data_IF_643475649031
#
_entry.id   IF_643475649031
#
_cell.length_a   1.000
_cell.length_b   1.000
_cell.length_c   1.000
_cell.angle_alpha   90.00
_cell.angle_beta   90.00
_cell.angle_gamma   90.00
#
_symmetry.space_group_name_H-M   'P 1'
#
loop_
_entity.id
_entity.type
_entity.pdbx_description
1 polymer ?
#
# COMPACT_ATOMS: atom_id res chain seq x y z
N UNK A 1 -21.05 -63.13 -22.63
CA UNK A 1 -20.20 -62.50 -21.96
C UNK A 1 -19.37 -60.91 -22.50
N UNK A 2 -19.75 -60.65 -22.26
CA UNK A 2 -19.19 -58.86 -22.94
C UNK A 2 -18.02 -58.36 -21.65
N UNK A 3 -16.65 -58.25 -21.66
CA UNK A 3 -15.85 -57.57 -21.30
C UNK A 3 -15.66 -56.62 -21.40
N UNK A 4 -16.32 -55.59 -20.38
CA UNK A 4 -16.12 -54.02 -20.60
C UNK A 4 -14.33 -53.55 -20.02
N UNK A 5 -13.48 -53.39 -20.94
CA UNK A 5 -12.30 -52.74 -20.39
C UNK A 5 -12.78 -51.00 -19.90
N UNK A 6 -12.68 -51.63 -18.14
CA UNK A 6 -12.14 -49.92 -18.21
C UNK A 6 -10.60 -49.01 -18.43
N UNK A 7 -11.28 -48.18 -18.90
CA UNK A 7 -10.16 -47.54 -19.68
C UNK A 7 -9.70 -46.50 -18.29
N UNK A 8 -8.46 -46.40 -17.20
CA UNK A 8 -8.86 -44.94 -16.47
C UNK A 8 -7.57 -44.25 -16.84
N UNK A 9 -8.07 -43.25 -17.11
CA UNK A 9 -6.97 -41.75 -17.87
C UNK A 9 -7.02 -41.38 -16.36
N UNK A 10 -5.88 -41.36 -16.32
CA UNK A 10 -4.74 -40.82 -15.65
C UNK A 10 -4.53 -39.22 -16.02
N UNK A 11 -4.93 -38.30 -15.42
CA UNK A 11 -4.90 -36.70 -15.11
C UNK A 11 -3.19 -36.42 -14.68
N UNK A 12 -2.51 -36.66 -15.60
CA UNK A 12 -1.04 -35.59 -15.52
C UNK A 12 -1.70 -33.97 -15.13
N UNK A 13 -1.62 -34.15 -13.81
CA UNK A 13 -1.65 -32.50 -13.61
C UNK A 13 -0.15 -31.88 -12.87
N UNK A 14 0.29 -31.25 -14.64
CA UNK A 14 1.52 -30.18 -14.36
C UNK A 14 1.28 -29.25 -14.26
N UNK A 15 1.74 -29.29 -12.43
CA UNK A 15 2.02 -27.70 -12.31
C UNK A 15 2.78 -26.62 -12.73
N UNK A 16 2.51 -25.90 -13.61
CA UNK A 16 3.26 -24.90 -14.15
C UNK A 16 3.42 -23.87 -12.70
N UNK A 17 4.77 -23.80 -12.32
CA UNK A 17 4.93 -23.13 -11.02
C UNK A 17 5.29 -21.46 -12.47
N UNK A 18 4.01 -20.30 -12.31
CA UNK A 18 4.43 -19.21 -12.60
C UNK A 18 6.03 -19.08 -12.02
N UNK A 19 7.36 -18.62 -13.15
CA UNK A 19 8.42 -18.14 -12.60
C UNK A 19 8.18 -16.39 -12.23
N UNK A 20 8.46 -16.06 -11.59
CA UNK A 20 8.38 -14.71 -11.02
C UNK A 20 9.21 -13.93 -12.35
N UNK A 21 8.35 -12.62 -13.05
CA UNK A 21 8.74 -11.91 -13.46
C UNK A 21 10.76 -11.59 -13.15
N UNK A 22 10.66 -10.79 -12.42
CA UNK A 22 11.43 -9.86 -11.79
C UNK A 22 11.69 -11.12 -10.33
N UNK A 23 13.05 -10.97 -9.92
CA UNK A 23 13.86 -11.64 -8.77
C UNK A 23 14.80 -10.61 -8.34
N UNK A 24 14.79 -9.76 -7.27
CA UNK A 24 15.32 -8.69 -6.88
C UNK A 24 16.71 -9.59 -6.40
N UNK A 25 16.31 -10.50 -5.09
CA UNK A 25 17.42 -11.27 -4.69
C UNK A 25 18.44 -12.34 -5.27
N UNK A 26 19.43 -12.51 -4.92
CA UNK A 26 20.64 -13.19 -5.86
C UNK A 26 20.40 -14.47 -5.24
N UNK A 27 20.20 -14.61 -4.08
CA UNK A 27 20.79 -16.02 -2.84
C UNK A 27 21.53 -15.87 -2.36
N UNK A 28 22.54 -14.82 -2.50
CA UNK A 28 24.32 -14.84 -2.37
C UNK A 28 24.62 -13.61 -1.29
N UNK A 29 23.56 -13.37 -0.47
CA UNK A 29 23.35 -12.03 0.04
C UNK A 29 23.69 -11.04 -0.12
N UNK A 30 23.35 -10.84 -1.98
CA UNK A 30 23.54 -9.81 -2.99
C UNK A 30 21.78 -8.98 -3.54
N UNK A 31 21.67 -8.55 -3.94
CA UNK A 31 20.51 -7.87 -4.38
C UNK A 31 20.88 -6.93 -5.93
N UNK A 32 19.63 -7.00 -6.91
CA UNK A 32 19.69 -5.94 -7.62
C UNK A 32 18.73 -5.12 -7.87
N UNK A 33 19.13 -3.61 -8.45
CA UNK A 33 17.89 -3.04 -8.38
C UNK A 33 17.07 -3.16 -9.85
N UNK A 34 15.88 -2.81 -9.85
CA UNK A 34 14.65 -2.22 -8.79
C UNK A 34 14.59 -3.48 -7.97
N UNK A 35 14.86 -3.06 -6.91
CA UNK A 35 14.23 -3.99 -5.75
C UNK A 35 12.41 -4.45 -5.70
N UNK A 36 11.54 -3.32 -6.40
CA UNK A 36 10.22 -3.64 -6.80
C UNK A 36 10.17 -3.60 -8.26
N UNK A 37 9.96 -4.07 -8.76
CA UNK A 37 9.69 -3.87 -10.43
C UNK A 37 8.41 -3.42 -10.48
N UNK A 38 7.80 -2.52 -9.89
CA UNK A 38 6.65 -2.17 -10.35
C UNK A 38 6.00 -0.21 -9.98
N UNK A 39 5.15 -0.33 -10.51
CA UNK A 39 5.09 1.29 -10.17
C UNK A 39 4.79 1.69 -8.86
N UNK A 40 5.21 1.85 -7.61
CA UNK A 40 5.14 2.51 -6.57
C UNK A 40 5.87 3.76 -6.33
N UNK A 41 5.06 5.04 -6.77
CA UNK A 41 5.46 6.55 -6.28
C UNK A 41 5.58 6.89 -5.10
N UNK A 42 6.58 7.55 -4.44
CA UNK A 42 6.55 8.13 -2.77
C UNK A 42 6.89 7.28 -2.13
N UNK A 43 6.63 6.21 -2.45
CA UNK A 43 6.81 5.11 -1.62
C UNK A 43 7.35 5.65 0.24
N UNK A 44 6.89 4.92 1.31
CA UNK A 44 6.96 5.44 2.62
C UNK A 44 7.32 4.09 3.33
N UNK A 45 8.46 3.25 4.30
CA UNK A 45 8.65 2.62 5.14
C UNK A 45 9.07 2.54 6.57
N UNK A 46 8.21 1.67 7.21
CA UNK A 46 8.35 1.79 8.70
C UNK A 46 9.17 0.03 8.98
N UNK A 47 9.31 0.07 10.21
CA UNK A 47 9.71 -1.38 10.79
C UNK A 47 8.74 -1.53 11.96
N UNK A 48 8.12 -2.71 12.72
CA UNK A 48 8.12 -2.47 13.62
C UNK A 48 8.49 -4.28 14.06
N UNK A 49 9.30 -4.43 14.95
CA UNK A 49 10.07 -5.42 14.99
C UNK A 49 10.56 -6.17 13.84
N UNK A 50 10.72 -7.36 13.87
CA UNK A 50 11.31 -8.16 12.32
C UNK A 50 10.83 -7.66 11.04
N UNK A 51 9.57 -7.09 10.98
CA UNK A 51 8.75 -6.59 9.90
C UNK A 51 9.16 -5.36 9.44
N UNK A 52 9.08 -5.19 7.94
CA UNK A 52 8.56 -4.20 7.19
C UNK A 52 7.30 -3.69 6.76
N UNK A 53 7.06 -2.67 7.17
CA UNK A 53 5.83 -2.16 5.94
C UNK A 53 5.98 -0.81 5.15
N UNK A 54 5.22 -1.27 3.70
CA UNK A 54 5.34 -0.01 2.90
C UNK A 54 4.12 0.33 2.04
N UNK A 55 3.87 1.35 2.17
CA UNK A 55 2.65 2.19 1.16
C UNK A 55 3.42 3.32 0.27
N UNK A 56 2.39 3.26 -0.72
CA UNK A 56 2.78 4.12 -1.97
C UNK A 56 1.40 5.33 -2.29
N UNK A 57 1.83 5.96 -2.55
CA UNK A 57 0.78 6.85 -3.99
C UNK A 57 0.45 6.01 -4.68
N UNK A 58 -0.90 5.93 -4.43
CA UNK A 58 -2.23 5.27 -5.39
C UNK A 58 -3.27 6.42 -6.16
N UNK A 59 -3.29 7.81 -6.24
CA UNK A 59 -4.38 8.77 -7.12
C UNK A 59 -5.47 8.06 -6.74
N UNK A 60 -6.00 8.10 -7.86
CA UNK A 60 -7.76 7.42 -7.74
C UNK A 60 -7.72 6.36 -8.34
N UNK A 61 -6.75 5.04 -7.84
CA UNK A 61 -6.69 4.05 -7.99
C UNK A 61 -7.13 3.06 -6.84
N UNK A 62 -8.10 2.24 -7.61
CA UNK A 62 -9.04 1.25 -6.47
C UNK A 62 -8.54 -0.07 -7.05
N UNK A 63 -8.30 -1.11 -5.73
CA UNK A 63 -8.02 -0.74 -4.42
C UNK A 63 -6.75 0.16 -4.62
N UNK A 64 -6.81 1.18 -3.85
CA UNK A 64 -5.45 2.24 -3.34
C UNK A 64 -4.90 2.15 -2.03
N UNK A 65 -3.91 2.98 -1.36
CA UNK A 65 -3.09 2.70 -0.78
C UNK A 65 -2.78 1.20 -0.47
N UNK A 66 -1.50 0.66 -1.23
CA UNK A 66 -1.28 -0.66 -1.35
C UNK A 66 -0.51 -0.33 0.25
N UNK A 67 -0.38 -2.17 0.69
CA UNK A 67 0.12 -2.41 1.90
C UNK A 67 1.25 -3.46 1.68
N UNK A 68 2.50 -3.27 1.21
CA UNK A 68 3.77 -4.65 1.17
C UNK A 68 4.12 -4.69 2.57
N UNK A 69 4.78 -5.81 2.51
CA UNK A 69 5.56 -6.04 3.51
C UNK A 69 6.85 -6.97 3.15
N UNK A 70 7.52 -7.32 3.64
CA UNK A 70 8.87 -7.42 3.87
C UNK A 70 9.71 -7.96 5.23
N UNK A 71 10.39 -8.61 5.60
CA UNK A 71 11.56 -8.76 6.83
C UNK A 71 13.08 -9.04 6.49
N UNK A 72 13.23 -8.19 5.06
CA UNK A 72 14.82 -8.23 4.84
C UNK A 72 14.66 -6.84 3.89
N UNK A 73 14.21 -5.91 3.74
CA UNK A 73 13.92 -5.01 2.39
C UNK A 73 13.79 -5.12 0.85
N UNK A 74 14.29 -6.86 0.72
CA UNK A 74 14.81 -7.33 -0.46
C UNK A 74 13.65 -7.91 -1.53
N UNK A 75 12.80 -8.47 -0.30
CA UNK A 75 11.86 -9.42 -0.63
C UNK A 75 10.62 -8.84 -0.38
N UNK A 76 9.69 -8.43 -1.00
CA UNK A 76 8.40 -7.74 -0.63
C UNK A 76 7.16 -8.22 -1.46
N UNK A 77 6.07 -8.17 -0.82
CA UNK A 77 5.07 -9.23 -0.93
C UNK A 77 3.43 -7.88 -0.86
N UNK A 78 2.94 -8.12 -2.41
CA UNK A 78 1.44 -7.39 -1.43
C UNK A 78 0.63 -7.91 -0.63
N UNK A 79 0.58 -7.91 0.46
CA UNK A 79 -0.18 -8.44 1.60
C UNK A 79 -1.72 -7.76 1.53
N UNK A 80 -2.33 -6.02 0.91
CA UNK A 80 -3.29 -5.81 1.69
C UNK A 80 -3.24 -4.33 0.28
N UNK A 81 -4.46 -3.50 0.53
CA UNK A 81 -5.38 -1.86 0.42
C UNK A 81 -5.87 -1.88 1.50
N UNK A 82 -5.46 -0.79 1.92
CA UNK A 82 -6.13 -0.09 3.31
C UNK A 82 -7.11 1.07 2.83
N UNK A 83 -7.06 1.19 1.36
CA UNK A 83 -8.34 1.72 0.87
C UNK A 83 -9.05 1.27 -0.42
N UNK A 84 -9.86 0.04 -0.20
CA UNK A 84 -10.80 -0.75 -1.11
C UNK A 84 -11.53 0.48 -2.11
N UNK A 85 -11.95 1.31 -1.65
CA UNK A 85 -13.12 2.04 -2.54
C UNK A 85 -12.76 3.79 -1.96
N UNK A 86 -12.53 4.93 -3.11
CA UNK A 86 -12.04 6.09 -2.66
C UNK A 86 -13.46 6.68 -1.82
N UNK A 87 -12.98 7.47 -1.20
CA UNK A 87 -13.56 7.89 0.06
C UNK A 87 -15.50 9.33 -0.70
N UNK A 88 -14.84 9.84 -1.49
CA UNK A 88 -15.81 10.68 -2.66
C UNK A 88 -16.16 9.79 -3.84
N UNK A 89 -17.70 10.41 -4.13
CA UNK A 89 -18.12 9.92 -5.45
C UNK A 89 -17.68 10.54 -6.68
N UNK A 90 -16.63 11.77 -6.53
CA UNK A 90 -16.16 12.41 -7.18
C UNK A 90 -15.52 11.39 -8.25
N UNK A 91 -14.93 10.46 -7.43
CA UNK A 91 -13.76 9.10 -8.34
C UNK A 91 -14.53 8.11 -8.82
N UNK A 92 -16.08 8.05 -8.66
CA UNK A 92 -16.49 6.89 -9.55
C UNK A 92 -16.38 7.13 -11.31
N UNK A 93 -15.88 9.13 -11.38
CA UNK A 93 -15.64 9.42 -13.24
C UNK A 93 -14.03 9.38 -12.96
N UNK A 94 -13.50 9.09 -13.98
CA UNK A 94 -12.07 9.39 -14.43
C UNK A 94 -11.28 10.63 -13.98
N UNK A 95 -10.61 10.63 -13.20
CA UNK A 95 -9.81 11.59 -12.23
C UNK A 95 -8.38 11.41 -12.37
N UNK A 96 -7.67 11.52 -13.28
CA UNK A 96 -6.10 10.89 -13.55
C UNK A 96 -5.22 12.11 -12.85
N UNK A 97 -4.48 11.72 -11.71
CA UNK A 97 -3.60 12.22 -11.01
C UNK A 97 -4.45 12.72 -10.02
N UNK A 98 -5.47 12.75 -9.16
CA UNK A 98 -6.16 13.11 -8.19
C UNK A 98 -6.30 12.08 -7.24
N UNK A 99 -6.76 12.49 -6.22
CA UNK A 99 -6.80 11.18 -4.91
C UNK A 99 -5.23 11.50 -3.80
N UNK A 100 -5.01 10.22 -3.72
CA UNK A 100 -4.29 9.59 -2.45
C UNK A 100 -2.75 10.04 -3.43
N UNK A 101 -1.92 10.74 -2.45
CA UNK A 101 -0.62 11.54 -3.25
C UNK A 101 0.30 11.51 -1.97
N UNK A 102 1.27 11.15 -1.80
CA UNK A 102 2.45 10.59 -0.96
C UNK A 102 2.19 10.46 0.30
N UNK A 103 1.48 8.70 0.53
CA UNK A 103 1.16 8.13 2.07
C UNK A 103 2.11 8.03 3.25
N UNK A 104 1.85 8.51 4.06
CA UNK A 104 3.10 8.25 5.12
C UNK A 104 2.24 6.80 6.36
N UNK A 105 3.14 6.33 6.37
CA UNK A 105 2.81 4.88 6.98
C UNK A 105 3.60 4.90 8.47
N UNK A 106 2.58 5.01 9.83
CA UNK A 106 3.48 4.95 11.13
C UNK A 106 2.90 4.06 11.88
N UNK A 107 3.51 3.92 13.09
CA UNK A 107 2.90 2.73 14.18
C UNK A 107 2.97 3.64 15.44
N UNK A 108 1.87 4.01 16.42
CA UNK A 108 1.85 4.39 17.69
C UNK A 108 1.11 3.85 18.21
N UNK A 109 1.38 3.77 19.46
CA UNK A 109 0.30 3.17 20.44
C UNK A 109 -0.68 1.55 20.36
N UNK A 110 0.14 0.53 19.29
CA UNK A 110 -0.65 -0.28 19.04
C UNK A 110 -1.11 -0.60 17.39
N UNK A 111 -1.07 0.59 16.97
CA UNK A 111 -1.86 0.93 16.09
C UNK A 111 -0.61 1.39 14.63
N UNK A 112 -1.39 0.60 13.91
CA UNK A 112 -0.93 1.53 12.26
C UNK A 112 -1.73 2.49 11.44
N UNK A 113 -1.04 3.89 11.07
CA UNK A 113 -1.57 4.50 10.41
C UNK A 113 -1.10 5.18 9.17
N UNK A 114 -2.04 5.15 8.39
CA UNK A 114 -1.17 5.76 7.16
C UNK A 114 -2.51 7.22 7.45
N UNK A 115 -1.15 8.09 6.48
CA UNK A 115 -2.04 9.58 6.34
C UNK A 115 -1.33 9.62 4.67
N UNK A 116 -2.71 10.44 4.35
CA UNK A 116 -2.32 10.89 3.27
C UNK A 116 -2.42 12.32 2.57
N UNK A 117 -2.13 12.88 1.58
CA UNK A 117 -2.78 14.44 1.20
C UNK A 117 -3.65 14.35 -0.50
N UNK A 118 -4.73 14.50 0.00
CA UNK A 118 -5.38 14.78 -1.32
C UNK A 118 -5.55 16.32 -1.83
N UNK A 119 -4.52 16.90 -2.48
CA UNK A 119 -4.16 18.46 -3.15
C UNK A 119 -5.50 19.19 -3.11
N UNK A 120 -6.73 18.27 -3.54
CA UNK A 120 -8.14 19.09 -3.60
C UNK A 120 -8.89 19.10 -2.40
N UNK A 121 -9.03 18.12 -1.11
CA UNK A 121 -9.36 18.08 -0.22
C UNK A 121 -9.04 18.14 1.41
N UNK A 122 -7.82 17.56 1.09
CA UNK A 122 -7.23 17.63 2.31
C UNK A 122 -6.58 16.64 2.67
N UNK A 123 -5.96 16.65 4.46
CA UNK A 123 -5.51 15.41 4.82
C UNK A 123 -6.73 14.27 5.31
N UNK A 124 -6.01 13.03 4.76
CA UNK A 124 -6.71 11.79 5.07
C UNK A 124 -5.98 10.55 6.15
N UNK A 125 -7.07 9.97 6.78
CA UNK A 125 -6.31 8.79 7.49
C UNK A 125 -6.78 7.52 7.60
N UNK A 126 -6.14 6.84 7.84
CA UNK A 126 -6.70 5.51 8.15
C UNK A 126 -5.92 4.25 9.02
N UNK A 127 -6.70 3.84 9.80
CA UNK A 127 -5.34 2.84 10.63
C UNK A 127 -6.08 1.74 11.15
N UNK A 128 -5.34 0.32 11.39
CA UNK A 128 -5.27 -0.51 11.53
C UNK A 128 -4.49 -1.22 12.85
N UNK A 129 -4.93 -2.49 13.73
CA UNK A 129 -3.82 -3.05 14.13
C UNK A 129 -3.35 -4.28 13.70
N UNK A 130 -3.75 -4.69 12.56
CA UNK A 130 -3.42 -5.38 11.65
C UNK A 130 -3.17 -5.62 10.30
N UNK A 131 -1.59 -4.78 9.60
CA UNK A 131 -1.98 -4.44 8.50
C UNK A 131 -2.09 -5.36 7.08
N UNK A 132 -2.56 -6.73 7.01
CA UNK A 132 -2.74 -7.76 6.88
C UNK A 132 -4.42 -7.64 7.00
N UNK A 133 -5.06 -7.15 8.10
CA UNK A 133 -6.40 -7.25 8.03
C UNK A 133 -7.05 -6.16 7.91
N UNK A 134 -8.05 -6.17 8.23
CA UNK A 134 -9.20 -4.84 7.69
C UNK A 134 -8.46 -3.43 8.07
N UNK A 135 -8.48 -2.43 7.11
CA UNK A 135 -8.38 -0.64 7.72
C UNK A 135 -10.07 -0.09 7.79
N UNK A 136 -10.11 1.02 8.91
CA UNK A 136 -10.98 1.94 8.80
C UNK A 136 -10.96 2.36 8.14
N UNK A 137 -12.61 3.34 7.78
CA UNK A 137 -12.86 4.03 6.93
C UNK A 137 -11.97 5.56 6.96
N UNK A 138 -11.79 6.04 5.49
CA UNK A 138 -11.15 7.02 5.94
C UNK A 138 -11.84 8.51 6.45
N UNK A 139 -10.85 9.36 7.32
CA UNK A 139 -11.20 9.84 7.95
C UNK A 139 -10.71 11.75 7.58
N UNK A 140 -11.25 12.38 7.52
CA UNK A 140 -10.74 13.35 7.00
C UNK A 140 -10.07 14.38 8.21
N UNK A 141 -9.01 14.22 8.18
CA UNK A 141 -8.07 15.37 9.21
C UNK A 141 -8.38 16.38 9.26
N UNK A 142 -7.75 17.50 8.08
CA UNK A 142 -7.65 18.48 7.73
C UNK A 142 -8.40 18.73 6.58
N UNK A 143 -9.26 19.34 6.30
CA UNK A 143 -9.94 19.94 4.97
C UNK A 143 -9.16 21.33 4.68
N UNK A 144 -8.48 20.92 3.60
CA UNK A 144 -7.59 22.76 3.41
C UNK A 144 -7.16 21.78 1.63
N UNK A 145 -7.10 22.57 0.77
CA UNK A 145 -6.79 22.97 -0.62
C UNK A 145 -4.83 22.70 -0.74
N UNK A 146 -4.38 22.15 -1.46
CA UNK A 146 -3.01 22.05 -1.68
C UNK A 146 -1.77 21.59 -0.63
N UNK A 147 -2.77 21.05 0.43
CA UNK A 147 -1.55 20.31 1.80
C UNK A 147 -1.68 19.02 1.25
N UNK A 148 -0.27 18.30 1.11
CA UNK A 148 0.34 17.00 0.75
C UNK A 148 1.28 16.39 1.53
N UNK A 149 2.38 15.92 0.99
CA UNK A 149 2.99 14.96 1.69
C UNK A 149 2.91 14.80 3.23
N UNK A 150 2.24 14.32 3.85
CA UNK A 150 1.96 14.12 4.89
C UNK A 150 2.54 13.39 6.16
N UNK A 151 3.22 13.33 6.80
CA UNK A 151 3.74 13.00 8.10
C UNK A 151 3.12 12.85 9.64
N UNK A 152 2.90 12.11 10.24
CA UNK A 152 2.27 12.10 11.50
C UNK A 152 3.90 12.06 12.80
N UNK A 153 3.82 12.59 13.53
CA UNK A 153 4.81 12.52 14.59
C UNK A 153 4.02 12.55 16.34
N UNK A 154 4.69 11.66 16.88
CA UNK A 154 3.82 11.68 18.07
C UNK A 154 5.41 11.74 18.82
N UNK A 155 5.28 12.89 19.57
CA UNK A 155 6.41 13.07 20.72
C UNK A 155 6.52 12.61 21.97
N UNK A 156 7.48 12.58 22.73
CA UNK A 156 7.48 11.82 24.32
C UNK A 156 6.76 13.01 24.82
N UNK A 157 6.86 13.76 24.80
CA UNK A 157 5.79 14.93 25.53
C UNK A 157 4.11 14.31 25.44
N UNK A 158 4.01 13.36 24.85
CA UNK A 158 2.06 13.07 24.69
C UNK A 158 2.11 13.75 23.49
N UNK A 159 2.52 15.02 22.72
CA UNK A 159 2.14 15.84 21.58
C UNK A 159 1.74 15.08 20.58
N UNK A 160 0.82 15.19 19.78
CA UNK A 160 1.01 14.58 18.34
C UNK A 160 1.19 15.86 17.49
N UNK A 161 2.37 16.18 16.30
CA UNK A 161 2.66 16.83 15.23
C UNK A 161 1.86 16.51 13.70
N UNK A 162 1.13 17.47 13.04
CA UNK A 162 1.26 16.89 11.80
C UNK A 162 2.26 17.84 10.42
N UNK A 163 3.02 17.20 10.19
CA UNK A 163 3.71 18.61 8.85
C UNK A 163 3.15 17.68 7.87
N UNK A 164 3.51 19.03 6.91
CA UNK A 164 3.22 18.61 5.52
C UNK A 164 3.12 19.07 4.51
N UNK A 165 3.83 19.31 3.41
CA UNK A 165 3.95 19.96 2.36
C UNK A 165 2.76 21.02 1.77
N UNK A 166 3.51 21.87 0.56
CA UNK A 166 2.23 22.64 0.06
C UNK A 166 2.45 22.48 -1.49
N UNK A 167 1.16 22.34 -2.16
CA UNK A 167 0.92 22.25 -3.95
C UNK A 167 -0.01 23.50 -4.32
N UNK A 168 1.00 24.66 -4.34
CA UNK A 168 0.72 25.61 -4.85
C UNK A 168 -0.05 26.06 -6.00
N UNK A 169 0.52 24.97 -7.37
CA UNK A 169 -0.20 24.61 -8.31
C UNK A 169 -2.21 24.09 -8.13
N UNK A 170 -2.13 23.87 -6.67
CA UNK A 170 -3.94 23.01 -6.47
C UNK A 170 -4.28 23.98 -5.65
N UNK A 171 -3.49 24.84 -5.18
CA UNK A 171 -4.44 25.97 -3.67
C UNK A 171 -5.28 26.81 -4.23
N UNK A 172 -5.12 26.59 -5.60
CA UNK A 172 -6.42 28.02 -6.06
C UNK A 172 -5.80 29.34 -6.16
#
# INVERSE_FOLDING_TARGET
MKKILFASLLFLTTYASAQAVWTPDLGNGKYKNPIVFADYSDPDVIRTGDDYWMTASSFNCVPGLPVLHSTDLVNWELVNYALPRMYDTDFDAASHGNGVWAPAIRFHDGWYYIYWGDPDRGIYMVRTQDPRGAWSKPVLVKAAKGIIDTCPLWDEDGRAYLVHGWAGSRAG
#
